data_IF_728466530237
#
_entry.id   IF_728466530237
#
_cell.length_a   1.000
_cell.length_b   1.000
_cell.length_c   1.000
_cell.angle_alpha   90.00
_cell.angle_beta   90.00
_cell.angle_gamma   90.00
#
_symmetry.space_group_name_H-M   'P 1'
#
loop_
_entity.id
_entity.type
_entity.pdbx_description
1 polymer ?
#
# COMPACT_ATOMS: atom_id res chain seq x y z
N UNK A 1 -20.03 -1.36 -6.13
CA UNK A 1 -18.63 -0.77 -4.93
C UNK A 1 -19.22 0.95 -5.20
N UNK A 2 -20.19 1.69 -3.99
CA UNK A 2 -20.56 2.96 -4.17
C UNK A 2 -19.63 3.83 -3.10
N UNK A 3 -19.38 4.66 -3.69
CA UNK A 3 -18.97 5.92 -2.43
C UNK A 3 -17.55 5.01 -2.04
N UNK A 4 -16.31 5.18 -2.68
CA UNK A 4 -15.48 4.65 -1.64
C UNK A 4 -14.71 5.64 -0.76
N UNK A 5 -14.49 5.38 0.67
CA UNK A 5 -14.11 6.31 1.37
C UNK A 5 -12.44 6.35 0.91
N UNK A 6 -11.84 7.57 1.08
CA UNK A 6 -10.20 7.55 0.46
C UNK A 6 -9.40 7.72 1.71
N UNK A 7 -8.67 6.61 2.02
CA UNK A 7 -7.45 6.82 3.31
C UNK A 7 -7.44 8.06 3.26
N UNK A 8 -6.91 8.72 4.94
CA UNK A 8 -6.34 10.06 5.21
C UNK A 8 -4.90 9.77 4.85
N UNK A 9 -4.19 8.86 5.61
CA UNK A 9 -2.63 8.12 5.74
C UNK A 9 -2.44 6.81 5.92
N UNK A 10 -1.61 6.39 5.55
CA UNK A 10 -1.20 4.77 5.50
C UNK A 10 -2.04 3.83 7.19
N UNK A 11 -2.01 4.78 8.31
CA UNK A 11 -2.60 3.81 9.14
C UNK A 11 -4.50 3.49 8.62
N UNK A 12 -5.09 5.01 8.52
CA UNK A 12 -6.26 4.45 7.77
C UNK A 12 -6.30 3.94 6.43
N UNK A 13 -5.46 3.69 6.18
CA UNK A 13 -5.65 2.59 4.41
C UNK A 13 -5.79 1.28 5.26
N UNK A 14 -4.93 1.10 6.00
CA UNK A 14 -4.79 -0.72 6.82
C UNK A 14 -6.73 -0.71 7.25
N UNK A 15 -7.47 0.02 8.31
CA UNK A 15 -8.80 0.12 8.85
C UNK A 15 -9.61 0.12 7.46
N UNK A 16 -9.19 0.72 6.70
CA UNK A 16 -9.98 0.84 5.67
C UNK A 16 -10.04 -0.65 4.73
N UNK A 17 -8.90 -0.88 4.48
CA UNK A 17 -8.92 -2.49 4.33
C UNK A 17 -8.96 -3.81 4.89
N UNK A 18 -9.36 -3.49 5.85
CA UNK A 18 -9.92 -4.72 6.77
C UNK A 18 -11.22 -4.46 6.97
N UNK A 19 -11.87 -3.47 6.84
CA UNK A 19 -13.63 -2.95 6.55
C UNK A 19 -14.08 -3.45 5.04
N UNK A 20 -12.80 -3.17 3.81
CA UNK A 20 -13.57 -3.33 2.89
C UNK A 20 -13.31 -5.09 2.10
N UNK A 21 -12.37 -5.62 2.73
CA UNK A 21 -12.14 -7.59 2.21
C UNK A 21 -12.75 -7.79 3.00
N UNK A 22 -13.44 -9.20 1.91
CA UNK A 22 -13.80 -10.25 2.85
C UNK A 22 -13.17 -11.50 3.36
N UNK A 23 -13.22 -12.24 4.41
CA UNK A 23 -12.60 -12.87 5.16
C UNK A 23 -11.72 -13.88 4.65
N UNK A 24 -12.23 -14.00 3.16
CA UNK A 24 -11.50 -15.07 2.02
C UNK A 24 -10.07 -14.59 1.71
N UNK A 25 -10.16 -12.93 1.16
CA UNK A 25 -9.39 -12.52 0.90
C UNK A 25 -8.26 -12.21 1.96
N UNK A 26 -8.78 -11.83 3.42
CA UNK A 26 -8.33 -11.75 4.14
C UNK A 26 -7.07 -13.07 4.74
N UNK A 27 -8.02 -14.31 4.84
CA UNK A 27 -6.84 -15.32 4.49
C UNK A 27 -6.15 -15.66 3.66
N UNK A 28 -6.16 -15.54 2.56
CA UNK A 28 -5.67 -15.05 1.53
C UNK A 28 -4.67 -14.52 1.41
N UNK A 29 -4.12 -13.04 1.87
CA UNK A 29 -3.20 -12.63 2.14
C UNK A 29 -2.40 -12.59 3.23
N UNK A 30 -2.80 -13.03 4.40
CA UNK A 30 -2.49 -13.84 5.36
C UNK A 30 -1.74 -15.18 5.30
N UNK A 31 -2.06 -15.83 4.78
CA UNK A 31 -0.94 -17.04 4.06
C UNK A 31 0.05 -16.82 3.38
N UNK A 32 0.02 -15.81 2.57
CA UNK A 32 1.09 -15.12 1.67
C UNK A 32 2.53 -15.01 3.05
N UNK A 33 4.06 -15.13 2.50
CA UNK A 33 4.99 -14.94 3.38
C UNK A 33 4.99 -13.71 2.80
N UNK A 34 5.85 -12.32 3.48
CA UNK A 34 5.67 -10.91 3.78
C UNK A 34 6.80 -10.43 2.06
N UNK A 35 7.74 -11.39 1.97
CA UNK A 35 8.55 -11.22 1.23
C UNK A 35 7.84 -11.38 -0.41
N UNK A 36 6.78 -12.24 -0.32
CA UNK A 36 6.03 -12.45 -1.47
C UNK A 36 4.29 -11.80 -1.63
N UNK A 37 4.10 -11.34 -0.73
CA UNK A 37 2.71 -10.81 -0.66
C UNK A 37 2.47 -9.59 -1.71
N UNK A 38 3.99 -8.64 -1.80
CA UNK A 38 3.61 -7.29 -2.28
C UNK A 38 3.97 -8.00 -3.88
N UNK A 39 4.50 -8.65 -4.61
CA UNK A 39 5.06 -9.04 -5.42
C UNK A 39 3.39 -9.84 -5.92
N UNK A 40 2.69 -11.07 -5.26
CA UNK A 40 1.76 -11.71 -5.61
C UNK A 40 0.61 -10.91 -6.23
N UNK A 41 0.45 -9.69 -5.10
CA UNK A 41 -0.76 -8.97 -5.14
C UNK A 41 -0.81 -7.36 -5.90
N UNK A 42 0.23 -7.49 -6.04
CA UNK A 42 0.82 -6.37 -7.35
C UNK A 42 -0.04 -5.74 -8.06
N UNK A 43 -0.72 -7.01 -9.04
CA UNK A 43 -1.66 -6.59 -9.97
C UNK A 43 -3.25 -6.79 -9.86
N UNK A 44 -3.34 -7.17 -8.65
CA UNK A 44 -4.82 -7.39 -8.25
C UNK A 44 -5.05 -6.32 -6.85
N UNK A 45 -4.86 -6.59 -5.68
CA UNK A 45 -4.78 -5.29 -4.76
C UNK A 45 -4.01 -3.99 -4.78
N UNK A 46 -3.28 -4.43 -5.20
CA UNK A 46 -2.09 -3.55 -5.69
C UNK A 46 -2.74 -2.54 -6.72
N UNK A 47 -2.96 -2.89 -7.70
CA UNK A 47 -3.40 -1.83 -9.17
C UNK A 47 -4.52 -1.18 -8.21
N UNK A 48 -5.82 -2.22 -8.10
CA UNK A 48 -6.72 -1.61 -7.16
C UNK A 48 -6.58 -0.51 -6.07
N UNK A 49 -5.62 -0.67 -5.20
CA UNK A 49 -5.15 0.62 -4.29
C UNK A 49 -4.45 1.73 -4.80
N UNK A 50 -3.87 1.52 -5.76
CA UNK A 50 -3.10 2.68 -6.69
C UNK A 50 -4.16 3.46 -7.32
N UNK A 51 -4.85 2.79 -7.90
CA UNK A 51 -6.00 3.44 -8.82
C UNK A 51 -6.85 4.33 -8.34
N UNK A 52 -7.48 3.32 -7.49
CA UNK A 52 -8.33 4.07 -6.09
C UNK A 52 -8.13 5.33 -4.96
N UNK A 53 -6.90 4.90 -4.86
CA UNK A 53 -6.56 5.91 -3.47
C UNK A 53 -5.24 6.84 -3.93
N UNK A 54 -4.01 6.13 -4.86
CA UNK A 54 -3.12 6.86 -4.72
C UNK A 54 -2.63 8.06 -5.92
N UNK A 55 -3.26 7.47 -7.25
CA UNK A 55 -3.17 8.40 -8.70
C UNK A 55 -4.18 9.39 -8.47
N UNK A 56 -5.05 9.51 -8.23
CA UNK A 56 -5.71 11.22 -7.19
C UNK A 56 -5.10 11.53 -6.83
N UNK A 57 -4.31 13.08 -6.80
CA UNK A 57 -3.58 13.64 -6.18
C UNK A 57 -4.59 14.51 -5.34
N UNK A 58 -5.66 14.69 -5.58
CA UNK A 58 -6.72 15.21 -4.72
C UNK A 58 -7.34 14.66 -3.58
N UNK A 59 -6.70 13.45 -3.55
CA UNK A 59 -7.23 12.68 -2.38
C UNK A 59 -6.70 12.91 -1.05
N UNK A 60 -6.78 12.07 0.04
CA UNK A 60 -6.42 12.82 1.34
C UNK A 60 -4.91 11.80 1.09
N UNK A 61 -5.30 10.56 0.85
CA UNK A 61 -3.68 9.79 1.32
C UNK A 61 -3.13 10.26 -0.49
N UNK A 62 -3.18 10.31 -1.66
CA UNK A 62 -2.73 10.90 -2.82
C UNK A 62 -2.29 12.79 -2.44
N UNK A 63 -2.20 13.19 -1.49
CA UNK A 63 -1.80 14.37 -0.94
C UNK A 63 -1.04 14.21 0.00
N UNK A 64 -1.26 13.34 1.04
CA UNK A 64 -0.22 13.24 1.87
C UNK A 64 0.72 12.03 1.28
N UNK A 65 1.16 11.12 0.04
CA UNK A 65 2.21 10.96 -0.12
C UNK A 65 2.91 12.34 -1.16
N UNK A 66 2.32 13.01 -1.76
CA UNK A 66 2.46 14.19 -2.54
C UNK A 66 3.36 15.00 -1.40
N UNK A 67 2.88 15.26 -0.36
CA UNK A 67 3.45 16.55 0.59
C UNK A 67 4.63 16.07 1.31
N UNK A 68 4.65 14.49 1.60
CA UNK A 68 5.90 13.76 2.64
C UNK A 68 6.70 13.46 1.69
N UNK A 69 7.12 12.39 0.84
CA UNK A 69 7.64 11.99 -0.42
C UNK A 69 7.65 12.62 -1.42
N UNK A 70 8.98 12.82 -2.18
CA UNK A 70 9.01 12.74 -3.42
C UNK A 70 8.43 11.84 -4.34
N UNK A 71 7.49 12.17 -4.99
CA UNK A 71 6.91 11.51 -5.72
C UNK A 71 7.33 10.62 -6.66
N UNK A 72 8.29 9.53 -6.43
CA UNK A 72 8.41 8.57 -7.56
C UNK A 72 8.09 7.19 -6.71
N UNK A 73 7.36 6.42 -8.03
CA UNK A 73 6.55 5.01 -7.81
C UNK A 73 5.53 4.96 -6.96
N UNK A 74 4.57 4.90 -7.35
CA UNK A 74 3.10 5.03 -7.33
C UNK A 74 2.77 3.26 -6.97
N UNK A 75 3.49 2.39 -7.13
CA UNK A 75 3.41 1.56 -7.73
C UNK A 75 4.02 0.30 -6.46
N UNK A 76 5.42 0.98 -6.08
CA UNK A 76 5.82 1.24 -4.75
C UNK A 76 5.26 0.80 -3.43
N UNK A 77 4.32 2.41 -3.14
CA UNK A 77 3.51 2.56 -1.91
C UNK A 77 2.30 1.61 -1.85
N UNK A 78 1.69 1.36 -3.62
CA UNK A 78 0.95 0.42 -3.05
C UNK A 78 1.06 -0.99 -2.74
N UNK A 79 2.39 -1.36 -2.93
CA UNK A 79 3.13 -2.65 -2.73
C UNK A 79 3.48 -2.64 -0.85
N UNK A 80 4.02 -1.35 -0.47
CA UNK A 80 4.52 -1.23 1.08
C UNK A 80 2.82 -0.99 1.82
N UNK A 81 2.14 -0.43 1.46
CA UNK A 81 0.21 -0.98 2.13
C UNK A 81 -0.10 -2.64 1.98
N UNK A 82 0.17 -2.95 1.00
CA UNK A 82 0.03 -4.28 0.91
C UNK A 82 0.68 -5.19 2.32
N UNK A 83 2.02 -4.75 2.38
CA UNK A 83 3.50 -5.58 3.53
C UNK A 83 2.69 -5.11 4.88
N UNK A 84 2.26 -4.00 4.73
CA UNK A 84 1.53 -3.42 6.06
C UNK A 84 0.38 -4.21 6.93
N UNK A 85 -0.44 -4.11 5.36
CA UNK A 85 -1.64 -4.52 5.43
C UNK A 85 -1.49 -6.29 6.34
N UNK A 86 -0.45 -6.80 5.32
CA UNK A 86 -0.28 -8.20 5.30
C UNK A 86 -0.04 -8.57 7.26
N UNK A 87 1.07 -7.63 7.21
CA UNK A 87 1.54 -7.40 8.76
C UNK A 87 0.66 -7.56 10.15
N UNK A 88 -0.65 -6.99 9.66
CA UNK A 88 -1.93 -6.27 10.20
C UNK A 88 -2.47 -7.70 10.44
N UNK A 89 -2.75 -8.00 9.56
CA UNK A 89 -2.97 -9.94 9.96
C UNK A 89 -2.63 -10.77 10.51
N UNK A 90 -1.44 -10.46 10.51
CA UNK A 90 -0.60 -11.41 11.27
C UNK A 90 -0.34 -10.93 12.79
N UNK A 91 -0.60 -9.92 12.45
CA UNK A 91 -0.39 -9.14 14.12
C UNK A 91 0.57 -8.90 14.56
N UNK A 92 1.70 -9.17 13.78
CA UNK A 92 3.00 -8.08 13.56
C UNK A 92 3.14 -6.59 13.93
N UNK A 93 4.30 -5.89 14.06
CA UNK A 93 4.67 -4.93 14.08
C UNK A 93 4.50 -3.97 12.61
N UNK A 94 3.70 -2.90 12.21
CA UNK A 94 3.69 -2.74 11.32
C UNK A 94 4.72 -1.86 10.19
N UNK A 95 5.47 -1.23 11.36
CA UNK A 95 6.76 -0.68 10.87
C UNK A 95 6.32 -0.07 9.71
N UNK A 96 5.34 1.09 9.63
CA UNK A 96 5.13 1.82 8.42
C UNK A 96 5.92 3.13 7.81
N UNK A 97 6.89 3.38 8.75
CA UNK A 97 7.85 4.66 8.03
C UNK A 97 8.75 3.86 7.40
N UNK A 98 9.46 2.17 8.12
CA UNK A 98 10.08 1.68 7.25
C UNK A 98 9.70 1.14 5.68
N UNK A 99 8.65 1.00 6.10
CA UNK A 99 8.17 0.08 4.27
C UNK A 99 8.14 1.26 3.58
N UNK A 100 7.77 2.63 4.10
CA UNK A 100 7.78 3.53 3.17
C UNK A 100 8.77 4.16 2.53
N UNK A 101 9.85 4.23 3.59
CA UNK A 101 11.36 4.36 3.68
C UNK A 101 11.66 3.43 2.17
N UNK A 102 11.23 2.46 2.22
CA UNK A 102 11.33 1.10 1.58
C UNK A 102 11.50 1.49 0.11
N UNK A 103 9.90 1.69 0.02
CA UNK A 103 8.89 1.92 -1.36
C UNK A 103 9.88 3.38 -2.30
N UNK A 104 10.08 4.13 -1.05
CA UNK A 104 10.89 5.72 -1.74
C UNK A 104 11.94 5.69 -2.57
N UNK A 105 12.58 4.53 -1.86
CA UNK A 105 14.61 3.99 -1.93
C UNK A 105 14.08 3.50 -3.63
N UNK A 106 12.88 2.24 -3.53
CA UNK A 106 12.97 1.71 -4.78
C UNK A 106 12.41 2.32 -5.92
N UNK A 107 11.60 3.28 -5.45
CA UNK A 107 11.39 4.51 -6.54
C UNK A 107 11.91 5.12 -7.04
N UNK A 108 12.74 5.03 -7.01
CA UNK A 108 14.07 6.30 -6.84
C UNK A 108 15.07 5.35 -7.96
N UNK A 109 15.41 4.04 -7.42
CA UNK A 109 16.50 2.90 -7.91
C UNK A 109 17.08 3.03 -9.06
N UNK A 110 16.18 3.22 -9.83
CA UNK A 110 15.60 2.57 -11.39
C UNK A 110 16.97 4.11 -12.37
N UNK A 111 17.01 4.94 -11.45
CA UNK A 111 17.97 5.91 -12.25
C UNK A 111 19.68 5.90 -12.02
N UNK A 112 19.71 5.20 -10.78
CA UNK A 112 21.46 4.98 -10.24
C UNK A 112 21.73 3.73 -11.40
N UNK A 113 21.56 3.36 -12.52
CA UNK A 113 22.05 2.00 -13.00
C UNK A 113 22.52 2.50 -14.18
N UNK A 114 23.09 3.60 -15.01
CA UNK A 114 23.41 4.43 -16.15
C UNK A 114 24.92 4.68 -16.06
#
# INVERSE_FOLDING_TARGET
>A
MNNTVKPIDYHHAIILLDELLSNDQKVEISKCSEQEVGLKMHFTLGLWIRNNWINDISSPLGCHIQKNELVMGYDSYSTAIIIIYHRHLNGKDLNIEEEIEKAYMEGGGWMNNN
#
